data_IF_566579551533
#
_entry.id   IF_566579551533
#
_cell.length_a   1.000
_cell.length_b   1.000
_cell.length_c   1.000
_cell.angle_alpha   90.00
_cell.angle_beta   90.00
_cell.angle_gamma   90.00
#
_symmetry.space_group_name_H-M   'P 1'
#
loop_
_entity.id
_entity.type
_entity.pdbx_description
1 polymer ?
#
# COMPACT_ATOMS: atom_id res chain seq x y z
N UNK A 1 21.43 -9.48 -28.75
CA UNK A 1 20.43 -10.13 -29.89
C UNK A 1 19.33 -11.31 -28.83
N UNK A 2 18.63 -11.12 -28.33
CA UNK A 2 17.34 -12.07 -28.11
C UNK A 2 16.12 -11.63 -28.18
N UNK A 3 14.92 -11.79 -28.83
CA UNK A 3 14.34 -12.70 -29.09
C UNK A 3 13.77 -12.51 -30.57
N UNK A 4 13.96 -13.56 -31.16
CA UNK A 4 13.20 -14.09 -32.24
C UNK A 4 12.32 -15.28 -32.37
N UNK A 5 10.80 -15.58 -32.29
CA UNK A 5 10.46 -17.06 -33.08
C UNK A 5 9.65 -17.93 -31.44
N UNK A 6 8.80 -16.89 -30.78
CA UNK A 6 7.48 -17.33 -30.10
C UNK A 6 6.39 -17.22 -30.12
N UNK A 7 6.01 -17.02 -31.18
CA UNK A 7 4.33 -17.24 -32.30
C UNK A 7 4.79 -17.85 -33.77
N UNK A 8 4.03 -19.20 -32.94
CA UNK A 8 3.70 -20.50 -33.71
C UNK A 8 2.42 -20.32 -33.43
N UNK A 9 1.63 -19.98 -34.70
CA UNK A 9 -0.32 -20.23 -33.92
C UNK A 9 -0.31 -21.62 -34.08
N UNK A 10 -1.43 -21.52 -33.41
CA UNK A 10 -2.38 -22.67 -33.18
C UNK A 10 -4.13 -22.38 -32.58
N UNK A 11 -4.81 -22.87 -33.66
CA UNK A 11 -6.03 -22.47 -33.16
C UNK A 11 -7.04 -22.77 -32.04
N UNK A 12 -7.77 -22.00 -31.60
CA UNK A 12 -9.28 -22.40 -30.86
C UNK A 12 -9.21 -23.13 -29.79
N UNK A 13 -9.98 -22.33 -28.54
CA UNK A 13 -11.07 -22.51 -27.59
C UNK A 13 -11.94 -21.32 -27.19
N UNK A 14 -13.05 -21.43 -27.39
CA UNK A 14 -14.01 -19.94 -27.31
C UNK A 14 -14.15 -20.65 -25.70
N UNK A 15 -13.13 -19.30 -24.87
CA UNK A 15 -13.56 -19.08 -23.64
C UNK A 15 -14.50 -17.75 -23.51
N UNK A 16 -15.32 -17.26 -22.82
CA UNK A 16 -15.70 -16.27 -22.28
C UNK A 16 -15.07 -15.08 -21.70
N UNK A 17 -14.43 -14.12 -22.99
CA UNK A 17 -13.90 -13.16 -22.66
C UNK A 17 -14.26 -12.10 -21.54
N UNK A 18 -14.25 -12.90 -19.97
CA UNK A 18 -14.28 -12.24 -18.75
C UNK A 18 -13.14 -10.49 -19.21
N UNK A 19 -13.59 -9.54 -19.33
CA UNK A 19 -12.78 -8.34 -18.82
C UNK A 19 -12.09 -8.11 -18.20
N UNK A 20 -11.13 -9.47 -18.23
CA UNK A 20 -9.56 -9.46 -17.48
C UNK A 20 -8.45 -8.53 -18.35
N UNK A 21 -7.90 -7.44 -17.45
CA UNK A 21 -7.14 -7.03 -18.46
C UNK A 21 -5.67 -8.04 -18.33
N UNK A 22 -4.76 -7.74 -19.79
CA UNK A 22 -3.54 -8.82 -19.74
C UNK A 22 -3.03 -8.12 -18.45
N UNK A 23 -1.75 -9.00 -18.54
CA UNK A 23 -0.89 -8.74 -17.71
C UNK A 23 -0.25 -7.15 -18.06
N UNK A 24 -0.05 -6.59 -19.15
CA UNK A 24 0.72 -5.39 -19.15
C UNK A 24 -0.49 -4.65 -19.29
N UNK A 25 -1.62 -4.39 -19.79
CA UNK A 25 -2.64 -3.77 -19.34
C UNK A 25 -2.86 -3.08 -17.34
N UNK A 26 -2.36 -4.30 -17.10
CA UNK A 26 -2.67 -4.61 -16.06
C UNK A 26 -1.47 -3.63 -15.00
N UNK A 27 -0.14 -3.63 -15.70
CA UNK A 27 1.12 -3.18 -14.99
C UNK A 27 0.80 -1.73 -15.52
N UNK A 28 0.51 -1.49 -16.71
CA UNK A 28 0.38 0.39 -16.71
C UNK A 28 -0.79 0.51 -15.88
N UNK A 29 -1.77 -0.24 -15.66
CA UNK A 29 -3.19 0.28 -15.15
C UNK A 29 -2.67 1.18 -13.75
N UNK A 30 -2.25 0.13 -13.26
CA UNK A 30 -1.36 -0.29 -11.83
C UNK A 30 -0.18 0.61 -11.33
N UNK A 31 0.23 1.09 -12.62
CA UNK A 31 1.58 1.96 -12.68
C UNK A 31 2.77 1.40 -12.40
N UNK A 32 2.73 -0.03 -12.49
CA UNK A 32 4.21 -0.66 -11.79
C UNK A 32 5.51 -0.47 -12.10
N UNK A 33 5.69 0.11 -13.80
CA UNK A 33 6.73 0.63 -14.39
C UNK A 33 7.26 2.58 -13.62
N UNK A 34 6.31 3.51 -13.40
CA UNK A 34 5.99 4.18 -12.71
C UNK A 34 6.77 3.82 -11.01
N UNK A 35 6.18 3.17 -10.72
CA UNK A 35 6.95 2.88 -9.29
C UNK A 35 8.35 2.69 -9.33
N UNK A 36 9.26 1.76 -9.99
CA UNK A 36 10.26 1.36 -9.93
C UNK A 36 10.97 2.55 -10.61
N UNK A 37 10.46 3.30 -11.44
CA UNK A 37 11.20 4.70 -11.55
C UNK A 37 11.74 5.71 -10.13
N UNK A 38 10.22 5.42 -9.59
CA UNK A 38 10.27 6.52 -8.46
C UNK A 38 11.15 5.73 -7.22
N UNK A 39 11.20 4.49 -6.83
CA UNK A 39 12.23 3.72 -6.10
C UNK A 39 13.58 4.06 -6.69
N UNK A 40 13.99 4.38 -8.23
CA UNK A 40 15.27 4.15 -8.56
C UNK A 40 15.51 5.76 -7.75
N UNK A 41 14.62 7.06 -8.20
CA UNK A 41 14.57 8.53 -7.69
C UNK A 41 14.49 7.82 -6.09
N UNK A 42 14.20 7.33 -5.53
CA UNK A 42 14.60 7.25 -3.94
C UNK A 42 15.77 7.20 -3.44
N UNK A 43 16.04 5.61 -4.37
CA UNK A 43 17.68 5.57 -3.74
C UNK A 43 18.38 6.70 -4.33
N UNK A 44 18.66 7.54 -5.37
CA UNK A 44 19.54 8.20 -5.57
C UNK A 44 18.95 9.53 -4.69
N UNK A 45 18.34 9.97 -4.53
CA UNK A 45 17.92 10.87 -2.95
C UNK A 45 18.59 10.65 -1.91
N UNK A 46 18.80 8.99 -1.33
CA UNK A 46 18.82 8.88 -0.13
C UNK A 46 20.90 9.07 -0.02
N UNK A 47 21.71 8.92 -1.84
CA UNK A 47 22.86 8.93 -1.83
C UNK A 47 23.12 10.56 -1.35
N UNK A 48 22.35 11.07 -1.88
CA UNK A 48 22.33 12.94 -1.17
C UNK A 48 22.40 13.32 -0.38
N UNK A 49 21.04 13.12 0.41
CA UNK A 49 21.16 12.90 2.30
C UNK A 49 22.08 12.77 2.87
N UNK A 50 22.91 12.02 2.05
CA UNK A 50 24.33 10.97 2.80
C UNK A 50 25.42 12.25 3.49
N UNK A 51 24.94 12.88 4.69
CA UNK A 51 26.41 13.59 4.97
C UNK A 51 27.87 12.75 5.79
N UNK A 52 28.66 12.91 6.15
CA UNK A 52 30.14 12.58 6.92
C UNK A 52 29.85 12.37 7.74
N UNK A 53 28.82 12.48 9.10
CA UNK A 53 28.57 11.75 10.36
C UNK A 53 26.82 10.48 10.25
N UNK A 54 26.86 9.97 9.00
CA UNK A 54 25.58 9.49 8.73
C UNK A 54 25.00 8.42 9.73
N UNK A 55 24.44 8.49 10.58
CA UNK A 55 23.91 7.06 11.95
C UNK A 55 23.81 5.73 11.07
N UNK A 56 24.53 5.32 11.99
CA UNK A 56 24.11 3.60 12.01
C UNK A 56 22.70 3.17 11.21
N UNK A 57 21.74 3.62 11.73
CA UNK A 57 20.14 3.00 11.05
C UNK A 57 19.76 4.09 9.88
N UNK A 58 20.63 4.84 9.20
CA UNK A 58 19.93 5.44 7.79
C UNK A 58 21.09 4.33 7.23
N UNK A 59 22.06 3.99 7.51
CA UNK A 59 23.18 3.10 6.57
C UNK A 59 22.27 1.59 6.31
N UNK A 60 22.05 1.62 7.35
CA UNK A 60 20.98 0.25 7.50
C UNK A 60 19.97 0.06 6.93
N UNK A 61 19.15 0.98 6.74
CA UNK A 61 18.04 1.13 6.39
C UNK A 61 18.06 1.75 4.61
N UNK A 62 19.12 2.72 4.53
CA UNK A 62 19.50 2.62 2.92
C UNK A 62 19.64 1.22 2.10
N UNK A 63 20.98 0.37 2.53
CA UNK A 63 21.27 -0.91 2.38
C UNK A 63 20.15 -2.10 2.25
N UNK A 64 19.32 -2.16 3.18
CA UNK A 64 18.00 -2.35 3.12
C UNK A 64 17.17 -2.16 1.87
N UNK A 65 16.96 -1.15 1.96
CA UNK A 65 15.74 -0.26 0.55
C UNK A 65 16.42 -0.82 -1.02
N UNK A 66 17.88 -0.96 -0.98
CA UNK A 66 18.72 -1.15 -2.07
C UNK A 66 18.20 -2.46 -2.45
N UNK A 67 19.01 -3.46 -0.93
CA UNK A 67 18.56 -4.13 -1.58
C UNK A 67 17.33 -5.04 -2.29
N UNK A 68 15.80 -4.66 -1.39
CA UNK A 68 14.71 -4.87 -1.24
C UNK A 68 14.41 -4.21 -3.16
N UNK A 69 14.37 -3.26 -3.84
CA UNK A 69 14.39 -2.49 -4.97
C UNK A 69 14.77 -3.85 -6.04
N UNK A 70 16.38 -4.02 -5.96
CA UNK A 70 16.79 -4.98 -7.08
C UNK A 70 16.20 -6.40 -6.59
N UNK A 71 15.52 -7.28 -5.54
CA UNK A 71 15.29 -8.27 -5.38
C UNK A 71 13.73 -8.45 -6.14
N UNK A 72 12.67 -7.36 -6.09
CA UNK A 72 11.86 -6.83 -6.53
C UNK A 72 11.77 -6.98 -8.19
N UNK A 73 12.57 -6.36 -8.93
CA UNK A 73 12.89 -6.26 -10.36
C UNK A 73 12.93 -7.76 -10.49
N UNK A 74 13.80 -8.44 -10.10
CA UNK A 74 14.03 -9.83 -10.41
C UNK A 74 12.53 -10.82 -10.00
N UNK A 75 11.68 -10.24 -9.24
CA UNK A 75 10.55 -11.28 -8.47
C UNK A 75 9.59 -10.96 -9.90
N UNK A 76 8.99 -12.52 -10.17
CA UNK A 76 7.81 -12.89 -11.01
C UNK A 76 6.48 -12.79 -10.14
N UNK A 77 6.46 -12.31 -9.22
CA UNK A 77 5.06 -11.96 -7.83
C UNK A 77 5.89 -10.92 -6.73
N UNK A 78 6.49 -9.79 -7.43
CA UNK A 78 7.40 -8.66 -6.72
C UNK A 78 5.83 -8.22 -5.31
N UNK A 79 6.43 -8.32 -3.90
CA UNK A 79 5.68 -8.24 -2.89
C UNK A 79 6.27 -6.70 -2.40
N UNK A 80 5.39 -5.84 -2.58
CA UNK A 80 6.03 -4.21 -2.16
C UNK A 80 5.61 -4.17 -0.97
N UNK A 81 5.59 -4.87 0.14
CA UNK A 81 4.88 -4.70 1.68
C UNK A 81 6.08 -3.85 2.15
N UNK A 82 7.43 -4.69 2.18
CA UNK A 82 8.44 -3.32 2.64
C UNK A 82 8.95 -2.36 2.72
N UNK A 83 8.28 -2.08 1.11
CA UNK A 83 8.45 -0.62 0.53
C UNK A 83 7.59 0.20 1.12
N UNK A 84 6.15 -0.43 0.99
CA UNK A 84 4.94 0.25 1.26
C UNK A 84 5.09 0.63 2.93
N UNK A 85 5.56 -0.13 4.08
CA UNK A 85 5.83 0.03 5.44
C UNK A 85 7.18 1.36 5.46
N UNK A 86 7.86 0.91 4.66
CA UNK A 86 8.97 2.40 4.87
C UNK A 86 8.48 3.76 4.73
N UNK A 87 7.52 3.65 3.82
CA UNK A 87 6.66 5.02 3.53
C UNK A 87 5.88 5.79 3.69
N UNK A 88 5.26 4.79 4.80
CA UNK A 88 3.89 5.34 5.51
C UNK A 88 4.43 6.64 6.11
N UNK A 89 3.65 7.72 6.81
CA UNK A 89 3.57 8.58 7.76
C UNK A 89 4.49 8.32 8.90
N UNK A 90 5.33 9.38 9.25
CA UNK A 90 6.71 9.16 10.16
C UNK A 90 7.40 7.72 10.16
N UNK A 91 7.57 7.14 9.30
CA UNK A 91 8.19 6.06 9.27
C UNK A 91 9.87 6.17 8.82
N UNK A 92 10.84 5.25 8.67
CA UNK A 92 11.99 5.34 8.01
C UNK A 92 12.11 6.51 7.09
N UNK A 93 11.57 6.46 5.81
CA UNK A 93 11.55 7.47 4.84
C UNK A 93 11.34 8.95 4.93
N UNK A 94 10.86 9.23 6.18
CA UNK A 94 10.21 10.37 6.53
C UNK A 94 11.75 10.53 7.51
N UNK A 95 11.61 9.89 8.45
CA UNK A 95 12.77 10.16 9.69
C UNK A 95 13.80 11.25 8.70
N UNK A 96 14.31 10.03 7.61
CA UNK A 96 16.04 10.20 7.15
C UNK A 96 15.47 11.46 6.41
N UNK A 97 14.60 11.75 5.51
CA UNK A 97 14.71 12.14 4.43
C UNK A 97 13.81 13.71 4.32
N UNK A 98 13.32 13.81 5.71
CA UNK A 98 12.13 14.71 5.97
C UNK A 98 11.00 15.41 4.89
N UNK A 99 11.48 16.77 5.00
CA UNK A 99 10.52 17.74 3.70
C UNK A 99 11.01 17.20 2.70
N UNK A 100 12.25 17.13 1.87
CA UNK A 100 12.54 16.89 1.15
C UNK A 100 12.13 15.61 0.05
N UNK A 101 12.16 14.60 0.87
CA UNK A 101 11.22 12.88 0.40
C UNK A 101 9.81 13.16 0.60
N UNK A 102 9.50 14.70 1.05
CA UNK A 102 7.81 14.21 1.31
C UNK A 102 6.98 13.87 0.09
N UNK A 103 7.35 14.48 -1.14
CA UNK A 103 6.15 14.55 -2.03
C UNK A 103 6.73 12.93 -2.84
N UNK A 104 8.40 12.77 -3.13
CA UNK A 104 8.67 11.33 -3.52
C UNK A 104 7.61 10.23 -2.54
N UNK A 105 7.85 10.39 -1.70
CA UNK A 105 7.36 9.52 -0.47
C UNK A 105 5.93 8.81 -0.56
N UNK A 106 5.06 10.13 -0.83
CA UNK A 106 3.27 10.46 -1.00
C UNK A 106 3.34 9.45 -1.96
N UNK A 107 3.52 9.84 -3.43
CA UNK A 107 3.76 8.64 -5.04
C UNK A 107 4.35 7.70 -4.74
N UNK A 108 4.79 7.44 -4.34
CA UNK A 108 5.33 5.37 -3.95
C UNK A 108 4.69 4.88 -2.92
N UNK A 109 4.05 5.56 -1.87
CA UNK A 109 3.21 5.12 -0.99
C UNK A 109 1.95 4.64 -1.60
N UNK A 110 1.46 5.75 -2.12
CA UNK A 110 0.32 5.22 -3.52
C UNK A 110 -0.02 4.70 -4.02
N UNK A 111 1.21 4.05 -5.29
CA UNK A 111 0.95 3.65 -5.86
C UNK A 111 1.12 1.86 -5.31
N UNK A 112 2.39 1.84 -4.72
CA UNK A 112 2.84 0.45 -3.58
C UNK A 112 1.46 0.03 -2.46
N UNK A 113 0.28 0.52 -2.63
CA UNK A 113 -0.98 0.42 -2.30
C UNK A 113 -1.58 -0.34 -2.84
N UNK A 114 -1.43 -0.47 -3.83
CA UNK A 114 -1.41 -1.75 -5.08
C UNK A 114 -1.11 -3.13 -4.96
N UNK A 115 -0.04 -2.60 -4.49
CA UNK A 115 0.91 -3.86 -5.14
C UNK A 115 1.35 -5.16 -4.03
N UNK A 116 1.01 -4.44 -2.63
CA UNK A 116 1.93 -4.49 -1.34
C UNK A 116 1.03 -6.00 -1.12
N UNK A 117 1.33 -7.12 -0.72
CA UNK A 117 0.74 -8.43 -0.37
C UNK A 117 -0.41 -8.16 0.48
N UNK A 118 -1.83 -7.94 0.00
CA UNK A 118 -2.73 -7.51 0.79
C UNK A 118 -2.91 -9.32 1.36
N UNK A 119 -2.38 -9.74 2.47
CA UNK A 119 -2.55 -11.02 3.28
C UNK A 119 -3.90 -10.61 3.73
N UNK A 120 -3.52 -9.70 4.94
CA UNK A 120 -4.36 -9.42 5.91
C UNK A 120 -4.33 -7.85 6.16
N UNK A 121 -5.59 -7.37 7.24
CA UNK A 121 -5.80 -6.13 7.48
C UNK A 121 -4.75 -5.63 7.82
N UNK A 122 -4.29 -4.44 8.18
CA UNK A 122 -3.60 -3.44 8.49
C UNK A 122 -3.84 -2.08 9.34
N UNK A 123 -3.26 -1.94 10.63
CA UNK A 123 -3.82 -0.66 11.44
C UNK A 123 -3.47 0.64 10.81
N UNK A 124 -4.85 1.13 10.80
CA UNK A 124 -4.69 2.92 10.21
C UNK A 124 -5.31 2.49 8.96
N UNK A 125 -5.30 1.44 8.13
CA UNK A 125 -5.94 1.17 6.62
C UNK A 125 -7.27 2.31 6.74
N UNK A 126 -7.66 3.07 5.58
CA UNK A 126 -9.18 3.45 5.48
C UNK A 126 -9.50 2.10 4.39
N UNK A 127 -10.92 1.96 4.72
CA UNK A 127 -11.11 0.65 4.05
C UNK A 127 -12.82 1.31 3.56
N UNK A 128 -13.46 0.46 2.17
CA UNK A 128 -14.88 0.55 1.74
C UNK A 128 -15.76 -0.86 1.54
N UNK A 129 -16.68 -0.75 2.76
CA UNK A 129 -17.59 -1.79 1.71
C UNK A 129 -18.93 -1.37 2.27
N UNK A 130 -19.62 -1.94 1.53
CA UNK A 130 -21.43 -1.43 1.04
C UNK A 130 -21.79 0.05 1.38
N UNK A 131 -21.19 0.61 0.66
CA UNK A 131 -21.54 2.02 1.04
C UNK A 131 -20.95 2.41 2.23
N UNK A 132 -20.29 1.96 3.08
CA UNK A 132 -19.65 2.73 4.19
C UNK A 132 -17.95 2.76 4.02
N UNK A 133 -17.81 3.77 4.81
CA UNK A 133 -16.23 3.82 4.83
C UNK A 133 -15.84 3.78 6.40
N UNK A 134 -14.67 2.81 6.88
CA UNK A 134 -14.24 2.62 7.87
C UNK A 134 -12.73 3.01 7.87
N UNK A 135 -11.96 2.89 9.39
CA UNK A 135 -10.76 2.77 9.85
C UNK A 135 -10.67 1.70 10.29
N UNK A 136 -9.19 0.49 9.77
CA UNK A 136 -8.76 -0.11 10.69
C UNK A 136 -8.36 0.11 11.82
N UNK A 137 -8.82 -0.17 13.14
CA UNK A 137 -8.08 0.27 14.64
C UNK A 137 -6.70 0.07 14.60
N UNK A 138 -6.02 -0.04 15.58
CA UNK A 138 -5.07 -0.01 16.31
C UNK A 138 -5.08 -1.43 17.44
N UNK A 139 -6.08 -2.13 16.87
CA UNK A 139 -6.50 -3.38 17.64
C UNK A 139 -6.18 -4.69 17.42
N UNK A 140 -5.05 -5.36 18.15
CA UNK A 140 -4.78 -6.76 17.27
C UNK A 140 -5.17 -8.27 18.40
N UNK A 141 -5.36 -9.07 17.54
CA UNK A 141 -5.56 -9.90 18.19
C UNK A 141 -4.99 -11.43 17.34
N UNK A 142 -4.19 -12.15 18.09
CA UNK A 142 -2.90 -13.00 17.89
C UNK A 142 -2.36 -12.74 16.95
N UNK A 143 -1.83 -11.26 16.90
CA UNK A 143 -0.73 -10.67 16.23
C UNK A 143 -1.59 -10.49 14.92
N UNK A 144 -3.20 -10.16 14.21
CA UNK A 144 -3.97 -10.15 13.47
C UNK A 144 -4.60 -8.95 13.55
N UNK A 145 -4.66 -7.93 12.32
CA UNK A 145 -5.89 -6.72 12.37
C UNK A 145 -6.76 -6.99 12.10
N UNK A 146 -8.11 -6.37 11.57
CA UNK A 146 -9.22 -6.10 11.26
C UNK A 146 -10.24 -5.65 12.26
N UNK A 147 -10.05 -5.14 13.22
CA UNK A 147 -10.91 -4.24 14.10
C UNK A 147 -11.60 -3.07 12.77
N UNK A 148 -12.74 -2.93 12.11
CA UNK A 148 -12.95 -1.79 11.74
C UNK A 148 -13.72 -0.79 12.27
N UNK A 149 -13.30 0.31 12.53
CA UNK A 149 -14.73 1.67 12.97
C UNK A 149 -15.01 2.22 11.80
N UNK A 150 -16.19 2.32 11.57
CA UNK A 150 -17.15 2.63 10.50
C UNK A 150 -17.12 4.27 10.95
N UNK A 151 -17.28 4.92 9.77
CA UNK A 151 -17.69 6.23 9.55
C UNK A 151 -18.71 6.69 10.20
N UNK A 152 -19.52 6.80 11.55
CA UNK A 152 -20.95 6.58 11.92
C UNK A 152 -20.68 7.74 13.29
N UNK A 153 -21.79 8.59 13.46
CA UNK A 153 -22.17 9.07 14.27
C UNK A 153 -22.28 8.68 16.37
N UNK A 154 -22.57 6.91 15.80
CA UNK A 154 -22.51 5.95 16.94
C UNK A 154 -20.67 5.86 17.87
N UNK A 155 -20.92 6.01 18.73
CA UNK A 155 -19.18 6.07 19.88
C UNK A 155 -18.89 4.78 19.61
N UNK A 156 -19.44 3.73 19.59
CA UNK A 156 -19.01 2.80 19.35
C UNK A 156 -19.74 1.94 18.10
N UNK A 157 -19.24 1.92 17.16
CA UNK A 157 -19.79 1.13 15.05
C UNK A 157 -18.61 0.22 15.21
N UNK A 158 -18.21 -0.65 15.97
CA UNK A 158 -16.88 -1.46 15.72
C UNK A 158 -16.93 -2.48 15.55
N UNK A 159 -16.57 -3.58 13.95
CA UNK A 159 -17.08 -4.61 13.46
C UNK A 159 -15.58 -5.73 13.64
N UNK A 160 -15.52 -6.84 14.25
CA UNK A 160 -14.36 -7.67 13.75
C UNK A 160 -13.99 -8.66 12.95
N UNK A 161 -13.53 -7.92 12.03
CA UNK A 161 -12.99 -9.20 10.84
C UNK A 161 -11.36 -9.62 10.70
N UNK A 162 -11.16 -9.62 11.98
CA UNK A 162 -10.04 -10.30 12.35
C UNK A 162 -9.25 -11.68 11.23
N UNK A 163 -8.79 -11.98 9.99
CA UNK A 163 -8.52 -12.95 9.59
C UNK A 163 -9.31 -13.23 8.58
N UNK A 164 -10.79 -12.19 8.33
CA UNK A 164 -11.35 -12.60 7.65
C UNK A 164 -11.01 -11.49 5.81
N UNK A 165 -9.86 -11.20 5.98
CA UNK A 165 -9.47 -10.10 4.72
C UNK A 165 -10.08 -10.40 3.68
N UNK A 166 -9.89 -11.82 3.12
CA UNK A 166 -10.29 -12.56 2.26
C UNK A 166 -11.78 -12.60 1.31
N UNK A 167 -12.48 -12.67 3.13
CA UNK A 167 -14.05 -12.90 2.90
C UNK A 167 -14.12 -11.47 2.70
N UNK A 168 -14.22 -10.11 3.06
CA UNK A 168 -13.83 -8.97 2.69
C UNK A 168 -13.35 -8.28 1.32
N UNK A 169 -12.63 -8.67 0.99
CA UNK A 169 -12.51 -8.46 -0.20
C UNK A 169 -13.51 -9.19 -1.69
N UNK A 170 -13.94 -10.65 -1.06
CA UNK A 170 -14.94 -11.45 -1.77
C UNK A 170 -16.52 -10.30 -1.80
N UNK A 171 -16.42 -9.68 -0.64
CA UNK A 171 -17.99 -9.08 -0.55
C UNK A 171 -17.39 -7.77 -1.03
N UNK A 172 -16.55 -7.30 -1.99
CA UNK A 172 -16.40 -5.86 -2.73
C UNK A 172 -15.89 -5.15 -2.20
N UNK A 173 -15.24 -5.25 -0.43
CA UNK A 173 -14.59 -4.68 0.15
C UNK A 173 -12.96 -4.01 -0.33
N UNK A 174 -12.57 -2.73 0.01
CA UNK A 174 -11.53 -2.30 -0.50
C UNK A 174 -10.93 -1.22 0.07
N UNK A 175 -9.49 -1.39 0.42
CA UNK A 175 -8.64 -0.34 0.84
C UNK A 175 -8.50 0.86 -0.38
N UNK A 176 -8.79 1.84 0.68
CA UNK A 176 -9.19 3.07 -0.11
C UNK A 176 -7.58 4.03 0.30
N UNK A 177 -7.92 5.49 -0.61
CA UNK A 177 -6.97 6.25 -0.43
C UNK A 177 -6.87 6.93 0.83
N UNK A 178 -5.65 6.96 1.37
CA UNK A 178 -5.55 7.34 2.71
C UNK A 178 -5.73 8.86 2.90
N UNK A 179 -5.85 9.53 1.94
CA UNK A 179 -6.03 11.03 2.10
C UNK A 179 -8.21 11.33 2.15
N UNK A 180 -8.28 10.30 2.17
CA UNK A 180 -9.95 9.76 2.28
C UNK A 180 -10.11 10.70 3.40
N UNK A 181 -11.30 11.86 3.51
CA UNK A 181 -11.59 12.24 4.79
C UNK A 181 -12.79 11.63 5.51
N UNK A 182 -12.85 10.61 6.20
CA UNK A 182 -14.42 10.51 7.08
C UNK A 182 -14.51 12.08 7.77
N UNK A 183 -16.63 11.86 7.59
CA UNK A 183 -17.41 12.50 8.12
C UNK A 183 -17.11 13.21 9.84
N UNK A 184 -17.30 11.48 10.19
CA UNK A 184 -17.34 11.87 11.77
C UNK A 184 -16.73 11.22 12.70
N UNK A 185 -15.45 10.17 11.85
CA UNK A 185 -14.91 10.09 12.74
C UNK A 185 -12.82 10.70 12.01
N UNK A 186 -11.85 10.97 12.97
CA UNK A 186 -10.56 10.97 12.36
C UNK A 186 -10.04 10.01 12.23
N UNK A 187 -8.73 9.37 11.50
CA UNK A 187 -8.04 9.06 11.03
C UNK A 187 -7.18 7.61 11.94
N UNK A 188 -7.68 7.65 13.52
CA UNK A 188 -7.62 6.80 14.77
C UNK A 188 -8.97 6.19 14.86
N UNK A 189 -10.15 6.13 14.42
CA UNK A 189 -11.29 5.83 15.09
C UNK A 189 -12.28 6.47 15.58
N UNK A 190 -11.34 7.86 16.57
CA UNK A 190 -12.59 8.24 17.62
C UNK A 190 -13.37 9.27 16.55
N UNK A 191 -14.60 9.43 17.28
CA UNK A 191 -15.23 10.63 16.60
C UNK A 191 -14.54 11.68 17.16
N UNK A 192 -14.83 12.80 15.79
CA UNK A 192 -14.26 14.21 16.09
C UNK A 192 -15.17 14.88 17.13
N UNK A 193 -14.20 16.08 17.28
CA UNK A 193 -14.81 17.16 18.50
C UNK A 193 -16.10 17.75 18.59
N UNK A 194 -16.17 17.92 17.49
CA UNK A 194 -17.60 18.83 17.12
C UNK A 194 -18.63 17.77 17.24
N UNK A 195 -18.34 16.27 17.13
CA UNK A 195 -19.72 15.48 17.11
C UNK A 195 -19.87 14.44 18.75
N UNK A 196 -18.80 15.13 19.58
CA UNK A 196 -18.43 14.38 21.02
C UNK A 196 -19.16 15.20 22.05
N UNK A 197 -20.14 16.57 21.59
CA UNK A 197 -20.96 17.08 22.21
C UNK A 197 -22.62 17.27 22.23
N UNK A 198 -22.79 16.63 21.04
CA UNK A 198 -24.55 16.58 21.43
C UNK A 198 -25.45 15.12 21.66
#
# INVERSE_FOLDING_TARGET
MFFKNLFKDNKSNAYYKTDRLSKIEYFEKYQLKELFNLLHQAEELLEEVCSENSHTDFINFKKLFVEEIYELEGDNIADFTNIWNWFQTNKEWNQFTGLTGKELGHKILNITTNWKIDDDFISGFKVFLDNEYGVILDKERNNNFGIIRWDTLKEVDEEDWIGMFWNFKQMGGKVISQNHQFKYINDNGNLKDEFKSK
#
